data_IF_777221302761
#
_entry.id   IF_777221302761
#
_cell.length_a   1.000
_cell.length_b   1.000
_cell.length_c   1.000
_cell.angle_alpha   90.00
_cell.angle_beta   90.00
_cell.angle_gamma   90.00
#
_symmetry.space_group_name_H-M   'P 1'
#
loop_
_entity.id
_entity.type
_entity.pdbx_description
1 polymer ?
#
# COMPACT_ATOMS: atom_id res chain seq x y z
N UNK A 1 16.94 8.69 35.90
CA UNK A 1 17.37 9.23 34.58
C UNK A 1 17.64 8.71 33.59
N UNK A 2 16.89 7.63 32.62
CA UNK A 2 17.06 6.72 31.78
C UNK A 2 16.03 6.33 30.88
N UNK A 3 15.25 7.31 30.27
CA UNK A 3 14.47 6.91 29.05
C UNK A 3 14.18 8.53 28.62
N UNK A 4 15.32 8.33 27.02
CA UNK A 4 15.40 9.19 25.57
C UNK A 4 14.50 8.39 25.11
N UNK A 5 13.29 9.03 25.05
CA UNK A 5 12.24 8.35 23.93
C UNK A 5 12.96 9.33 22.48
N UNK A 6 13.65 8.29 21.75
CA UNK A 6 14.26 8.88 20.45
C UNK A 6 13.09 8.94 19.58
N UNK A 7 12.73 9.25 18.76
CA UNK A 7 11.93 9.37 17.75
C UNK A 7 12.53 8.35 16.74
N UNK A 8 13.28 7.60 16.69
CA UNK A 8 14.07 6.41 15.99
C UNK A 8 12.71 4.85 15.97
N UNK A 9 12.41 4.67 17.27
CA UNK A 9 11.59 3.99 17.74
C UNK A 9 10.29 4.29 17.00
N UNK A 10 9.87 5.28 17.31
CA UNK A 10 8.19 5.84 16.59
C UNK A 10 8.64 5.51 15.06
N UNK A 11 9.56 5.60 14.46
CA UNK A 11 9.45 5.62 12.92
C UNK A 11 10.04 4.02 12.39
N UNK A 12 10.56 3.25 13.20
CA UNK A 12 10.33 1.72 13.55
C UNK A 12 9.49 0.97 13.37
N UNK A 13 8.62 1.57 14.32
CA UNK A 13 7.53 0.89 14.50
C UNK A 13 6.38 1.14 13.89
N UNK A 14 6.25 2.18 13.26
CA UNK A 14 5.59 3.16 11.96
C UNK A 14 5.39 2.65 10.93
N UNK A 15 6.91 2.33 10.35
CA UNK A 15 7.31 1.80 9.03
C UNK A 15 6.99 0.33 9.12
N UNK A 16 7.36 -0.65 10.18
CA UNK A 16 6.95 -1.93 10.63
C UNK A 16 6.06 -2.10 10.51
N UNK A 17 5.08 -1.05 11.10
CA UNK A 17 3.67 -1.73 11.07
C UNK A 17 2.52 -1.11 9.80
N UNK A 18 3.32 -0.53 9.21
CA UNK A 18 2.30 -0.14 7.74
C UNK A 18 3.00 -1.03 7.05
N UNK A 19 4.45 -1.75 6.97
CA UNK A 19 5.36 -3.04 6.10
C UNK A 19 4.63 -3.99 6.31
N UNK A 20 3.94 -4.35 7.59
CA UNK A 20 3.35 -5.86 8.30
C UNK A 20 2.06 -5.35 7.54
N UNK A 21 0.94 -4.53 7.29
CA UNK A 21 -0.26 -4.31 7.27
C UNK A 21 -0.46 -4.82 5.55
N UNK A 22 0.68 -4.32 4.83
CA UNK A 22 0.77 -4.81 3.61
C UNK A 22 0.64 -5.69 3.47
N UNK A 23 1.94 -6.58 4.20
CA UNK A 23 2.18 -8.03 3.94
C UNK A 23 0.97 -8.86 4.19
N UNK A 24 0.08 -8.73 5.36
CA UNK A 24 -1.10 -9.20 5.96
C UNK A 24 -1.92 -9.09 4.49
N UNK A 25 -2.45 -8.34 3.90
CA UNK A 25 -3.17 -8.13 2.72
C UNK A 25 -2.61 -9.44 1.82
N UNK A 26 -1.76 -9.48 1.44
CA UNK A 26 -1.21 -10.31 0.40
C UNK A 26 -1.27 -12.11 1.12
N UNK A 27 -1.26 -11.89 2.28
CA UNK A 27 -1.64 -13.17 3.20
C UNK A 27 -2.63 -13.70 3.34
N UNK A 28 -3.62 -13.01 3.72
CA UNK A 28 -5.33 -12.88 4.13
C UNK A 28 -5.96 -12.76 2.68
N UNK A 29 -5.76 -12.08 1.66
CA UNK A 29 -6.21 -12.69 0.09
C UNK A 29 -6.11 -13.96 -0.15
N UNK A 30 -4.69 -14.41 -0.03
CA UNK A 30 -4.38 -15.73 -0.48
C UNK A 30 -4.82 -17.06 0.61
N UNK A 31 -5.27 -17.03 1.74
CA UNK A 31 -6.06 -17.72 2.88
C UNK A 31 -7.00 -17.98 2.70
N UNK A 32 -7.81 -16.85 2.00
CA UNK A 32 -9.31 -16.77 1.60
C UNK A 32 -9.30 -17.45 0.27
N UNK A 33 -8.61 -16.97 -0.75
CA UNK A 33 -8.83 -18.16 -1.81
C UNK A 33 -8.72 -19.66 -2.14
N UNK A 34 -7.54 -19.84 -0.85
CA UNK A 34 -7.30 -21.03 -0.45
C UNK A 34 -8.85 -21.56 0.13
N UNK A 35 -9.19 -21.44 1.12
CA UNK A 35 -10.10 -21.37 1.86
C UNK A 35 -11.20 -21.80 0.80
N UNK A 36 -11.83 -20.87 0.07
CA UNK A 36 -12.59 -21.09 -0.96
C UNK A 36 -12.38 -22.12 -2.23
N UNK A 37 -11.19 -22.62 -2.09
CA UNK A 37 -11.02 -23.48 -3.25
C UNK A 37 -10.98 -24.56 -2.04
N UNK A 38 -10.25 -24.91 -1.03
CA UNK A 38 -10.98 -26.14 -0.65
C UNK A 38 -12.41 -26.78 -0.10
N UNK A 39 -13.25 -25.40 0.00
CA UNK A 39 -14.78 -26.00 -0.01
C UNK A 39 -15.01 -26.06 -1.23
N UNK A 40 -14.71 -25.59 -2.16
CA UNK A 40 -15.04 -26.15 -3.76
C UNK A 40 -14.69 -27.06 -3.87
N UNK A 41 -13.21 -27.72 -3.55
CA UNK A 41 -13.39 -29.07 -4.23
C UNK A 41 -13.91 -30.00 -2.99
N UNK A 42 -14.23 -30.11 -2.07
CA UNK A 42 -15.23 -30.47 -1.03
C UNK A 42 -16.31 -31.23 -2.32
N UNK A 43 -16.92 -29.91 -2.18
CA UNK A 43 -17.98 -29.59 -3.28
C UNK A 43 -18.31 -30.25 -4.73
N UNK A 44 -17.02 -30.43 -5.25
CA UNK A 44 -17.37 -30.79 -6.30
C UNK A 44 -16.33 -32.77 -6.75
N UNK A 45 -15.81 -33.12 -5.53
CA UNK A 45 -15.48 -34.24 -5.42
C UNK A 45 -13.90 -34.20 -6.07
N UNK A 46 -12.91 -33.57 -7.18
CA UNK A 46 -12.45 -33.45 -7.62
C UNK A 46 -11.31 -33.30 -7.12
N UNK A 47 -10.31 -34.35 -7.38
CA UNK A 47 -9.09 -34.83 -6.49
C UNK A 47 -7.99 -33.37 -6.70
N UNK A 48 -7.25 -32.44 -5.91
CA UNK A 48 -6.93 -31.41 -5.25
C UNK A 48 -6.81 -30.60 -6.72
N UNK A 49 -7.28 -29.87 -7.92
CA UNK A 49 -7.11 -30.02 -9.02
C UNK A 49 -7.42 -28.27 -8.92
N UNK A 50 -8.99 -28.35 -8.33
CA UNK A 50 -9.34 -27.04 -7.75
C UNK A 50 -8.50 -25.98 -7.01
N UNK A 51 -8.34 -26.76 -5.88
CA UNK A 51 -7.23 -26.20 -5.10
C UNK A 51 -6.30 -25.16 -5.83
N UNK A 52 -5.91 -26.06 -6.63
CA UNK A 52 -4.24 -25.90 -7.28
C UNK A 52 -4.73 -24.49 -8.46
N UNK A 53 -5.50 -24.80 -9.14
CA UNK A 53 -6.14 -23.32 -9.41
C UNK A 53 -6.76 -22.67 -9.08
N UNK A 54 -7.13 -22.39 -7.86
CA UNK A 54 -7.51 -21.19 -6.94
C UNK A 54 -6.56 -20.86 -5.78
N UNK A 55 -5.26 -21.27 -5.48
CA UNK A 55 -4.11 -20.95 -5.36
C UNK A 55 -3.29 -20.05 -6.05
N UNK A 56 -3.12 -20.27 -7.66
CA UNK A 56 -2.95 -19.83 -8.41
C UNK A 56 -3.35 -18.21 -8.75
N UNK A 57 -4.47 -18.57 -8.71
CA UNK A 57 -5.63 -17.21 -8.34
C UNK A 57 -5.21 -16.35 -7.11
N UNK A 58 -5.42 -16.83 -6.30
CA UNK A 58 -5.14 -16.45 -4.94
C UNK A 58 -3.75 -15.51 -4.82
N UNK A 59 -2.69 -16.42 -5.62
CA UNK A 59 -1.33 -15.42 -5.85
C UNK A 59 -1.46 -14.18 -6.51
N UNK A 60 -1.71 -14.87 -7.84
CA UNK A 60 -2.25 -13.40 -8.85
C UNK A 60 -3.13 -12.06 -8.36
N UNK A 61 -4.26 -13.01 -7.55
CA UNK A 61 -5.34 -11.31 -6.83
C UNK A 61 -4.18 -10.59 -5.97
N UNK A 62 -3.52 -11.19 -4.98
CA UNK A 62 -2.98 -10.52 -4.05
C UNK A 62 -1.61 -9.44 -5.15
N UNK A 63 -0.80 -9.96 -5.83
CA UNK A 63 -0.06 -9.32 -6.73
C UNK A 63 -0.48 -7.81 -7.15
N UNK A 64 -1.40 -9.00 -8.19
CA UNK A 64 -2.59 -6.98 -8.88
C UNK A 64 -3.10 -6.23 -7.49
N UNK A 65 -3.32 -6.65 -6.08
CA UNK A 65 -3.83 -5.52 -5.15
C UNK A 65 -2.39 -4.86 -4.65
N UNK A 66 -0.93 -5.28 -4.63
CA UNK A 66 0.33 -4.67 -4.13
C UNK A 66 0.50 -3.77 -5.51
N UNK A 67 -0.06 -4.50 -6.67
CA UNK A 67 0.68 -3.30 -7.82
C UNK A 67 -0.19 -2.31 -8.08
N UNK A 68 -1.11 -2.32 -7.13
CA UNK A 68 -1.94 -1.58 -7.42
C UNK A 68 -2.10 -0.48 -6.35
N UNK A 69 -1.42 -1.16 -5.64
CA UNK A 69 -1.46 0.23 -4.05
C UNK A 69 0.43 0.53 -4.50
N UNK A 70 1.30 0.07 -4.94
CA UNK A 70 2.20 0.54 -5.48
C UNK A 70 2.41 1.75 -6.24
N UNK A 71 1.14 1.69 -7.63
CA UNK A 71 1.04 2.30 -8.56
C UNK A 71 0.32 3.73 -7.96
N UNK A 72 -0.31 3.71 -7.06
CA UNK A 72 -1.25 4.76 -6.20
C UNK A 72 -0.48 5.33 -5.12
N UNK A 73 0.77 4.83 -4.80
CA UNK A 73 1.97 5.56 -3.83
C UNK A 73 2.39 6.35 -4.67
N UNK A 74 3.07 5.58 -6.26
CA UNK A 74 3.81 6.59 -6.78
C UNK A 74 3.33 7.68 -7.27
N UNK A 75 1.85 7.82 -8.07
CA UNK A 75 1.05 9.06 -8.44
C UNK A 75 0.54 9.87 -7.07
N UNK A 76 0.60 9.32 -5.96
CA UNK A 76 0.56 10.67 -4.73
C UNK A 76 1.76 11.48 -4.71
N UNK A 77 2.66 10.69 -5.01
CA UNK A 77 4.26 11.15 -4.77
C UNK A 77 4.18 11.93 -5.60
N UNK A 78 4.04 11.73 -6.69
CA UNK A 78 3.84 12.94 -8.10
C UNK A 78 3.06 14.57 -7.79
N UNK A 79 1.59 13.55 -7.44
CA UNK A 79 1.29 15.04 -7.43
C UNK A 79 0.88 15.64 -5.99
N UNK A 80 1.72 15.26 -5.34
CA UNK A 80 1.99 16.02 -3.99
C UNK A 80 3.61 16.79 -4.33
N UNK A 81 4.64 16.76 -5.06
CA UNK A 81 5.83 17.53 -5.14
C UNK A 81 5.18 18.43 -6.48
N UNK A 82 3.82 18.25 -7.44
CA UNK A 82 3.81 19.20 -8.26
C UNK A 82 2.98 20.46 -7.69
N UNK A 83 2.45 20.20 -6.38
CA UNK A 83 1.05 20.89 -5.55
C UNK A 83 1.52 21.93 -4.61
N UNK A 84 3.47 21.29 -4.18
CA UNK A 84 4.03 21.95 -3.18
C UNK A 84 4.93 23.26 -4.36
N UNK A 85 5.29 23.46 -5.53
CA UNK A 85 5.69 23.84 -6.12
C UNK A 85 4.90 25.49 -6.89
N UNK A 86 3.74 24.71 -6.54
CA UNK A 86 2.44 25.75 -7.19
C UNK A 86 2.24 27.11 -6.25
N UNK A 87 2.42 26.39 -4.48
CA UNK A 87 2.45 27.18 -3.49
C UNK A 87 3.25 28.38 -3.07
N UNK A 88 4.19 28.43 -3.67
CA UNK A 88 5.79 29.24 -3.01
C UNK A 88 5.57 30.18 -4.63
N UNK A 89 5.11 30.10 -5.67
CA UNK A 89 5.30 31.23 -6.83
C UNK A 89 4.23 31.93 -6.85
N UNK A 90 3.11 32.33 -5.68
CA UNK A 90 2.36 33.86 -5.68
C UNK A 90 2.31 34.63 -4.44
N UNK A 91 3.49 34.15 -3.76
CA UNK A 91 3.80 35.06 -2.93
C UNK A 91 5.03 36.00 -2.63
N UNK A 92 5.20 36.41 -4.40
CA UNK A 92 6.31 37.10 -4.85
C UNK A 92 5.87 38.15 -6.03
N UNK A 93 4.41 38.30 -6.14
CA UNK A 93 4.51 39.60 -7.11
C UNK A 93 3.30 40.54 -6.70
N UNK A 94 3.53 41.11 -6.15
CA UNK A 94 3.09 42.32 -5.24
C UNK A 94 3.73 43.45 -4.72
N UNK A 95 4.99 44.09 -4.67
CA UNK A 95 5.08 45.18 -3.56
C UNK A 95 6.02 45.79 -4.80
N UNK A 96 6.03 45.87 -5.86
CA UNK A 96 7.10 47.14 -6.79
C UNK A 96 6.80 47.50 -8.02
N UNK A 97 5.51 48.41 -7.72
CA UNK A 97 5.17 49.81 -8.73
C UNK A 97 4.01 50.74 -8.05
N UNK A 98 4.70 51.03 -6.58
CA UNK A 98 4.18 52.28 -6.16
C UNK A 98 5.15 52.71 -5.27
N UNK A 99 6.07 53.82 -6.19
CA UNK A 99 7.10 54.64 -5.27
C UNK A 99 8.46 55.35 -6.38
N UNK A 100 8.07 56.25 -6.89
CA UNK A 100 9.13 57.06 -7.52
C UNK A 100 8.85 58.27 -8.20
#
# INVERSE_FOLDING_TARGET
MFFSKDGRWTNLVQVGGTASTMGLHIVSATVVGLAIGYFLDDIFGTKPWLIMIFFVFGVMAGFKMVIEDFRKLQRREEARKSGSLKHNGDEGAGDDQSAG
#
